data_IF_756441319004
#
_entry.id   IF_756441319004
#
_cell.length_a   1.000
_cell.length_b   1.000
_cell.length_c   1.000
_cell.angle_alpha   90.00
_cell.angle_beta   90.00
_cell.angle_gamma   90.00
#
_symmetry.space_group_name_H-M   'P 1'
#
loop_
_entity.id
_entity.type
_entity.pdbx_description
1 polymer ?
#
# COMPACT_ATOMS: atom_id res chain seq x y z
N UNK A 1 -27.77 25.09 39.23
CA UNK A 1 -28.03 25.05 37.83
C UNK A 1 -27.79 24.34 37.31
N UNK A 2 -28.61 23.63 36.96
CA UNK A 2 -28.09 22.84 35.90
C UNK A 2 -27.59 21.99 34.80
N UNK A 3 -26.61 21.69 34.64
CA UNK A 3 -25.52 22.31 33.18
C UNK A 3 -25.82 20.66 31.92
N UNK A 4 -26.40 21.10 31.13
CA UNK A 4 -26.34 20.15 29.90
C UNK A 4 -24.98 19.78 29.72
N UNK A 5 -24.88 18.57 29.52
CA UNK A 5 -23.53 17.69 28.66
C UNK A 5 -24.45 17.14 27.23
N UNK A 6 -23.76 17.23 26.60
CA UNK A 6 -23.62 16.39 24.83
C UNK A 6 -23.02 14.93 25.08
N UNK A 7 -23.61 13.70 25.33
CA UNK A 7 -23.35 12.65 25.00
C UNK A 7 -23.65 12.30 23.66
N UNK A 8 -22.59 11.68 23.09
CA UNK A 8 -22.50 10.88 21.35
C UNK A 8 -22.85 9.63 21.83
N UNK A 9 -23.60 8.98 20.85
CA UNK A 9 -24.15 7.35 20.68
C UNK A 9 -22.53 6.66 20.64
N UNK A 10 -22.51 5.55 21.29
CA UNK A 10 -21.24 4.64 20.99
C UNK A 10 -21.25 3.76 20.13
N UNK A 11 -22.31 3.93 19.58
CA UNK A 11 -22.11 2.85 17.97
C UNK A 11 -22.13 4.00 16.93
N UNK A 12 -22.07 5.51 16.78
CA UNK A 12 -21.74 6.32 16.13
C UNK A 12 -23.07 5.97 14.73
N UNK A 13 -22.39 6.71 14.18
CA UNK A 13 -23.19 6.04 12.47
C UNK A 13 -22.25 5.79 11.94
N UNK A 14 -22.25 4.84 10.84
CA UNK A 14 -21.39 4.01 9.94
C UNK A 14 -21.84 5.24 8.87
N UNK A 15 -20.57 5.63 8.05
CA UNK A 15 -20.48 6.66 7.22
C UNK A 15 -21.00 5.70 5.74
N UNK A 16 -21.75 6.33 4.72
CA UNK A 16 -22.17 6.12 3.50
C UNK A 16 -20.56 5.20 2.65
N UNK A 17 -20.62 4.11 2.82
CA UNK A 17 -19.76 3.40 1.62
C UNK A 17 -20.02 3.37 0.53
N UNK A 18 -19.35 3.50 -0.41
CA UNK A 18 -19.39 3.29 -1.71
C UNK A 18 -18.78 2.18 -2.37
N UNK A 19 -19.12 0.99 -3.53
CA UNK A 19 -18.19 0.14 -3.99
C UNK A 19 -17.37 0.57 -4.42
N UNK A 20 -15.73 0.27 -4.04
CA UNK A 20 -14.79 0.32 -5.15
C UNK A 20 -14.38 -0.99 -6.04
N UNK A 21 -13.82 -0.88 -7.45
CA UNK A 21 -13.03 -1.77 -8.02
C UNK A 21 -12.08 -2.36 -7.39
N UNK A 22 -11.19 -3.16 -7.13
CA UNK A 22 -10.18 -3.25 -7.01
C UNK A 22 -9.48 -3.39 -8.58
N UNK A 23 -7.93 -3.02 -8.21
CA UNK A 23 -7.02 -2.63 -9.49
C UNK A 23 -7.01 -3.75 -10.21
N UNK A 24 -7.23 -4.20 -11.40
CA UNK A 24 -7.09 -4.96 -12.83
C UNK A 24 -5.96 -5.79 -12.38
N UNK A 25 -6.15 -6.90 -11.96
CA UNK A 25 -4.83 -7.78 -12.44
C UNK A 25 -3.90 -7.87 -13.72
N UNK A 26 -3.04 -7.96 -13.95
CA UNK A 26 -2.38 -8.14 -14.78
C UNK A 26 -1.73 -9.42 -15.08
N UNK A 27 -2.12 -9.56 -16.38
CA UNK A 27 -1.71 -10.97 -17.00
C UNK A 27 -0.49 -11.99 -16.73
N UNK A 28 0.40 -11.20 -17.10
CA UNK A 28 1.99 -11.37 -16.54
C UNK A 28 2.31 -9.68 -16.13
N UNK A 29 3.69 -9.84 -15.51
CA UNK A 29 4.99 -9.32 -15.27
C UNK A 29 5.45 -8.84 -15.87
N UNK A 30 5.54 -9.71 -17.25
CA UNK A 30 6.85 -9.27 -18.23
C UNK A 30 6.96 -7.89 -19.02
N UNK A 31 7.93 -7.63 -18.74
CA UNK A 31 8.40 -5.51 -19.05
C UNK A 31 7.89 -4.82 -18.52
N UNK A 32 7.03 -4.78 -17.20
CA UNK A 32 6.43 -4.46 -16.55
C UNK A 32 7.25 -3.67 -15.25
N UNK A 33 6.40 -2.35 -14.75
CA UNK A 33 7.09 -1.87 -13.44
C UNK A 33 6.14 -2.06 -12.36
N UNK A 34 6.86 -3.00 -11.31
CA UNK A 34 6.20 -3.43 -10.06
C UNK A 34 7.05 -2.19 -9.03
N UNK A 35 6.00 -1.36 -8.03
CA UNK A 35 6.47 -1.26 -7.00
C UNK A 35 6.43 -2.22 -5.82
N UNK A 36 7.73 -2.01 -5.33
CA UNK A 36 7.81 -2.96 -4.01
C UNK A 36 7.96 -1.68 -2.85
N UNK A 37 6.88 -1.94 -1.97
CA UNK A 37 6.18 -1.04 -0.73
C UNK A 37 6.52 -1.41 0.54
N UNK A 38 7.86 -1.14 1.10
CA UNK A 38 8.28 -1.23 2.53
C UNK A 38 6.20 -0.46 3.25
N UNK A 39 6.01 -1.08 4.28
CA UNK A 39 4.86 -0.49 4.87
C UNK A 39 5.31 -0.37 6.24
N UNK A 40 6.45 -0.29 6.70
CA UNK A 40 7.16 0.00 7.65
C UNK A 40 7.05 -0.92 9.39
N UNK A 41 6.83 -2.39 8.92
CA UNK A 41 6.21 -3.65 10.42
C UNK A 41 7.80 -3.50 10.05
N UNK A 42 7.49 -5.14 10.60
CA UNK A 42 8.76 -5.73 11.47
C UNK A 42 9.64 -6.61 9.87
N UNK A 43 10.91 -6.55 9.91
CA UNK A 43 11.10 -7.09 8.66
C UNK A 43 10.87 -6.84 7.31
N UNK A 44 9.90 -5.81 7.06
CA UNK A 44 9.15 -5.70 5.85
C UNK A 44 10.39 -4.81 4.98
N UNK A 45 11.08 -4.52 5.71
CA UNK A 45 12.34 -3.42 4.65
C UNK A 45 13.31 -4.68 4.08
N UNK A 46 13.46 -5.66 5.24
CA UNK A 46 14.78 -6.61 4.81
C UNK A 46 14.38 -7.49 3.60
N UNK A 47 12.95 -7.84 3.65
CA UNK A 47 11.75 -8.76 2.69
C UNK A 47 11.97 -7.93 0.98
N UNK A 48 11.67 -6.94 1.43
CA UNK A 48 11.72 -5.64 0.07
C UNK A 48 13.31 -5.82 -0.64
N UNK A 49 13.94 -5.58 0.48
CA UNK A 49 15.46 -5.83 -0.24
C UNK A 49 15.63 -6.74 -1.21
N UNK A 50 15.49 -7.87 -0.33
CA UNK A 50 15.70 -9.34 -0.87
C UNK A 50 14.87 -9.33 -1.98
N UNK A 51 13.51 -9.29 -2.17
CA UNK A 51 12.56 -9.20 -2.90
C UNK A 51 13.22 -8.47 -4.22
N UNK A 52 13.80 -7.27 -4.25
CA UNK A 52 14.38 -6.64 -5.08
C UNK A 52 15.46 -7.36 -5.96
N UNK A 53 16.48 -7.88 -5.32
CA UNK A 53 17.37 -8.19 -5.61
C UNK A 53 17.15 -9.74 -6.13
N UNK A 54 16.13 -10.46 -5.91
CA UNK A 54 15.75 -11.61 -6.66
C UNK A 54 15.18 -11.46 -8.15
N UNK A 55 14.52 -9.87 -8.36
CA UNK A 55 13.49 -10.09 -9.17
C UNK A 55 14.90 -9.45 -9.92
N UNK A 56 16.00 -9.03 -9.71
CA UNK A 56 16.92 -8.31 -10.57
C UNK A 56 18.11 -9.51 -11.33
N UNK A 57 17.76 -10.48 -9.82
CA UNK A 57 18.78 -12.03 -10.67
C UNK A 57 17.54 -12.75 -11.40
N UNK A 58 16.44 -12.73 -11.42
CA UNK A 58 15.57 -13.97 -11.67
C UNK A 58 14.63 -13.77 -13.32
N UNK A 59 14.14 -12.47 -13.18
CA UNK A 59 13.40 -11.24 -13.39
C UNK A 59 13.79 -9.94 -14.13
N UNK A 60 14.67 -9.98 -14.68
CA UNK A 60 15.41 -9.26 -15.41
C UNK A 60 14.72 -7.60 -16.20
N UNK A 61 13.63 -8.39 -16.89
CA UNK A 61 12.68 -8.01 -17.63
C UNK A 61 11.63 -7.32 -16.79
N UNK A 62 11.39 -7.64 -15.50
CA UNK A 62 10.58 -6.80 -14.77
C UNK A 62 11.18 -5.41 -13.87
N UNK A 63 10.92 -4.29 -14.43
CA UNK A 63 11.34 -2.91 -13.72
C UNK A 63 11.29 -2.98 -12.56
N UNK A 64 11.72 -3.12 -10.95
CA UNK A 64 11.30 -2.71 -9.99
C UNK A 64 11.86 -1.04 -9.30
N UNK A 65 10.77 -0.67 -8.40
CA UNK A 65 10.83 0.73 -7.93
C UNK A 65 10.60 0.42 -6.56
N UNK A 66 11.46 0.37 -5.57
CA UNK A 66 11.45 -0.10 -4.09
C UNK A 66 10.92 1.86 -3.57
N UNK A 67 10.08 1.76 -2.05
CA UNK A 67 9.60 2.86 -1.95
C UNK A 67 9.15 2.46 -0.12
N UNK A 68 9.19 3.33 0.32
CA UNK A 68 8.41 3.18 1.81
C UNK A 68 7.59 4.16 2.65
N UNK A 69 6.70 3.53 3.24
CA UNK A 69 5.44 4.21 3.85
C UNK A 69 6.02 5.03 4.95
N UNK A 70 5.72 6.63 5.81
CA UNK A 70 6.19 6.71 6.22
C UNK A 70 5.52 6.26 7.51
N UNK A 71 4.40 5.52 7.60
CA UNK A 71 3.58 5.06 8.59
C UNK A 71 3.13 4.50 7.66
N UNK A 72 2.76 2.44 8.71
CA UNK A 72 1.61 1.47 8.12
C UNK A 72 0.13 1.54 8.05
N UNK A 73 -0.40 2.78 9.09
CA UNK A 73 -1.23 2.78 9.23
C UNK A 73 -2.16 4.61 8.79
N UNK A 74 -1.10 5.47 8.34
CA UNK A 74 -1.41 6.58 7.70
C UNK A 74 -1.70 6.30 6.32
N UNK A 75 -2.46 6.96 5.92
CA UNK A 75 -2.80 7.28 4.08
C UNK A 75 -1.49 8.15 3.53
N UNK A 76 -1.26 7.06 2.18
CA UNK A 76 0.41 7.65 1.26
C UNK A 76 -0.25 8.36 -0.05
N UNK A 77 -1.29 9.69 0.34
CA UNK A 77 -1.94 9.89 -1.07
C UNK A 77 -0.63 10.00 -2.78
N UNK A 78 -0.02 10.47 -2.05
CA UNK A 78 1.46 11.28 -3.24
C UNK A 78 2.13 9.67 -3.69
N UNK A 79 2.15 8.72 -2.97
CA UNK A 79 2.61 7.06 -3.34
C UNK A 79 1.87 6.52 -3.80
N UNK A 80 0.39 6.64 -3.22
CA UNK A 80 -0.66 5.70 -4.22
C UNK A 80 -0.71 6.76 -5.66
N UNK A 81 -0.54 8.27 -5.85
CA UNK A 81 -0.58 8.82 -6.97
C UNK A 81 0.37 8.67 -8.09
N UNK A 82 1.69 8.22 -7.09
CA UNK A 82 2.82 7.86 -8.15
C UNK A 82 2.65 5.96 -8.69
N UNK A 83 1.90 5.27 -7.60
CA UNK A 83 2.22 3.95 -8.08
C UNK A 83 1.18 3.75 -9.31
N UNK A 84 0.05 4.55 -9.31
CA UNK A 84 -1.20 4.62 -10.33
C UNK A 84 -0.77 5.25 -11.65
N UNK A 85 0.15 5.73 -11.47
CA UNK A 85 0.55 7.03 -12.95
C UNK A 85 1.94 6.25 -13.47
N UNK A 86 2.60 5.62 -12.77
CA UNK A 86 4.20 4.83 -13.45
C UNK A 86 4.02 3.50 -13.29
N UNK A 87 3.30 2.58 -12.48
CA UNK A 87 3.00 1.30 -11.77
C UNK A 87 2.04 0.62 -12.96
N UNK A 88 2.66 -0.42 -13.26
CA UNK A 88 1.75 -2.06 -13.23
C UNK A 88 0.97 -2.34 -12.28
N UNK A 89 1.88 -3.13 -11.00
CA UNK A 89 1.43 -3.67 -10.15
C UNK A 89 2.32 -2.68 -8.89
N UNK A 90 1.84 -3.09 -7.66
CA UNK A 90 2.75 -3.00 -6.60
C UNK A 90 2.20 -4.25 -5.10
N UNK A 91 3.66 -4.27 -4.75
CA UNK A 91 3.79 -5.18 -3.91
C UNK A 91 4.13 -4.38 -2.40
N UNK A 92 3.18 -4.97 -1.38
CA UNK A 92 3.46 -5.01 0.18
C UNK A 92 3.65 -4.99 1.06
N UNK A 93 5.07 -5.11 1.58
CA UNK A 93 5.47 -5.52 2.62
C UNK A 93 4.91 -5.22 3.93
N UNK A 94 4.00 -6.71 4.35
CA UNK A 94 3.73 -5.67 5.54
C UNK A 94 4.19 -6.49 6.66
N UNK A 95 5.46 -6.62 6.70
CA UNK A 95 5.73 -7.71 7.66
C UNK A 95 5.13 -8.77 8.90
N UNK A 96 5.60 -9.61 10.16
CA UNK A 96 4.92 -10.10 10.93
C UNK A 96 4.80 -8.73 12.17
#
# INVERSE_FOLDING_TARGET
>A
MTRKITVLHPEGNAPTVGGKSLAPRPATLDGRTVFLVDAGFENSGEFIDQLRASFEEHRPDVTTVTARLASPFDPAPELYARIAEEGDAAILGVGL
#
